data_IF_522358539738
#
_entry.id   IF_522358539738
#
_cell.length_a   1.000
_cell.length_b   1.000
_cell.length_c   1.000
_cell.angle_alpha   90.00
_cell.angle_beta   90.00
_cell.angle_gamma   90.00
#
_symmetry.space_group_name_H-M   'P 1'
#
loop_
_entity.id
_entity.type
_entity.pdbx_description
1 polymer ?
#
# COMPACT_ATOMS: atom_id res chain seq x y z
N UNK A 1 64.78 28.38 15.58
CA UNK A 1 63.66 28.44 14.69
C UNK A 1 63.29 27.15 14.65
N UNK A 2 62.12 27.23 15.37
CA UNK A 2 61.15 25.95 15.25
C UNK A 2 60.42 25.67 14.20
N UNK A 3 60.45 24.41 12.96
CA UNK A 3 59.37 24.12 11.78
C UNK A 3 58.29 23.46 12.73
N UNK A 4 57.52 24.06 12.35
CA UNK A 4 55.88 23.40 12.35
C UNK A 4 55.91 22.56 11.98
N UNK A 5 55.40 21.13 12.18
CA UNK A 5 55.34 19.84 11.22
C UNK A 5 53.73 19.48 11.33
N UNK A 6 53.26 19.87 10.07
CA UNK A 6 52.05 19.93 10.05
C UNK A 6 51.75 18.34 9.43
N UNK A 7 50.84 17.88 9.56
CA UNK A 7 50.53 15.75 8.72
C UNK A 7 49.64 15.48 9.60
N UNK A 8 48.19 16.23 10.16
CA UNK A 8 47.14 15.26 10.53
C UNK A 8 46.31 14.44 9.43
N UNK A 9 46.83 13.31 9.79
CA UNK A 9 46.28 12.20 9.05
C UNK A 9 44.44 12.01 8.86
N UNK A 10 44.03 12.32 8.17
CA UNK A 10 42.41 11.95 8.37
C UNK A 10 42.07 10.87 8.39
N UNK A 11 42.13 10.38 9.72
CA UNK A 11 41.26 9.25 9.40
C UNK A 11 40.25 8.92 9.34
N UNK A 12 39.49 8.83 7.59
CA UNK A 12 38.67 8.67 7.47
C UNK A 12 37.56 7.70 8.35
N UNK A 13 36.54 7.91 9.03
CA UNK A 13 35.42 6.98 9.80
C UNK A 13 35.07 5.68 8.96
N UNK A 14 35.30 4.76 8.46
CA UNK A 14 34.50 4.04 7.39
C UNK A 14 34.25 2.87 8.42
N UNK A 15 34.57 2.84 9.68
CA UNK A 15 34.18 1.51 10.60
C UNK A 15 32.58 2.00 10.90
N UNK A 16 32.11 3.40 10.83
CA UNK A 16 31.31 3.99 11.35
C UNK A 16 30.33 3.94 9.85
N UNK A 17 30.51 4.05 9.22
CA UNK A 17 29.18 3.98 7.69
C UNK A 17 28.97 2.71 7.71
N UNK A 18 29.50 1.73 7.59
CA UNK A 18 28.98 0.29 7.57
C UNK A 18 27.34 0.37 8.49
N UNK A 19 27.39 0.32 9.59
CA UNK A 19 26.20 -0.13 10.45
C UNK A 19 25.38 1.31 10.28
N UNK A 20 26.04 2.49 9.45
CA UNK A 20 24.22 3.44 10.00
C UNK A 20 23.91 2.97 7.64
N UNK A 21 24.43 2.77 6.85
CA UNK A 21 24.23 1.83 5.50
C UNK A 21 23.02 0.51 5.57
N UNK A 22 23.67 0.50 6.40
CA UNK A 22 22.48 -1.11 6.91
C UNK A 22 21.62 -0.81 7.35
N UNK A 23 21.49 0.30 8.64
CA UNK A 23 20.06 0.63 9.44
C UNK A 23 19.35 1.00 8.43
N UNK A 24 20.06 2.25 7.43
CA UNK A 24 19.35 3.34 6.65
C UNK A 24 18.60 1.86 5.49
N UNK A 25 19.12 0.97 4.83
CA UNK A 25 18.60 0.24 4.04
C UNK A 25 17.59 -0.74 4.70
N UNK A 26 17.82 -1.15 5.97
CA UNK A 26 16.59 -1.97 6.64
C UNK A 26 15.25 -1.13 6.66
N UNK A 27 15.23 0.22 7.50
CA UNK A 27 14.40 1.07 7.01
C UNK A 27 13.62 1.49 5.54
N UNK A 28 14.75 1.54 4.48
CA UNK A 28 13.76 1.44 3.09
C UNK A 28 13.16 0.12 2.91
N UNK A 29 13.61 -1.18 3.33
CA UNK A 29 12.77 -2.30 3.50
C UNK A 29 11.20 -2.29 4.24
N UNK A 30 11.80 -1.94 5.78
CA UNK A 30 10.60 -1.23 6.15
C UNK A 30 9.15 -0.59 5.24
N UNK A 31 10.10 0.75 4.92
CA UNK A 31 9.05 1.51 4.76
C UNK A 31 8.13 1.05 3.27
N UNK A 32 8.89 0.25 2.69
CA UNK A 32 8.51 -0.24 1.27
C UNK A 32 7.71 -1.52 1.26
N UNK A 33 7.88 -2.24 2.63
CA UNK A 33 6.93 -3.05 3.02
C UNK A 33 5.51 -3.16 3.11
N UNK A 34 5.57 -1.47 3.73
CA UNK A 34 3.70 -1.10 4.29
C UNK A 34 3.16 -0.07 3.13
N UNK A 35 3.92 -0.08 2.19
CA UNK A 35 3.20 0.72 0.75
C UNK A 35 2.49 -0.59 -0.33
N UNK A 36 2.06 -1.55 0.83
CA UNK A 36 0.94 -2.08 -0.67
C UNK A 36 -0.60 -1.91 -0.17
N UNK A 37 -0.25 -1.49 -1.59
CA UNK A 37 -1.45 0.09 -1.98
C UNK A 37 -3.18 -1.25 -1.96
N UNK A 38 -3.90 -0.35 -1.54
CA UNK A 38 -5.38 -0.52 -1.83
C UNK A 38 -5.88 0.02 -3.18
N UNK A 39 -5.95 -0.68 -4.58
CA UNK A 39 -6.23 -0.47 -5.32
C UNK A 39 -7.90 -0.17 -6.10
N UNK A 40 -8.77 0.93 -5.62
CA UNK A 40 -9.71 1.19 -5.78
C UNK A 40 -10.38 1.70 -7.60
N UNK A 41 -10.75 0.51 -8.15
CA UNK A 41 -11.03 1.23 -9.82
C UNK A 41 -12.64 1.57 -9.56
N UNK A 42 -12.62 2.73 -9.72
CA UNK A 42 -13.57 3.37 -9.87
C UNK A 42 -14.36 3.17 -11.19
N UNK A 43 -15.61 2.97 -11.35
CA UNK A 43 -16.70 3.05 -12.36
C UNK A 43 -17.67 3.34 -12.23
N UNK A 44 -18.07 4.90 -13.47
CA UNK A 44 -19.02 5.58 -13.05
C UNK A 44 -19.93 5.57 -14.18
N UNK A 45 -20.93 4.87 -14.16
CA UNK A 45 -22.68 4.71 -15.17
C UNK A 45 -22.81 6.15 -15.49
N UNK A 46 -22.35 6.45 -16.28
CA UNK A 46 -22.93 8.50 -16.92
C UNK A 46 -24.36 8.35 -17.17
N UNK A 47 -24.66 7.35 -17.18
CA UNK A 47 -26.44 6.80 -18.18
C UNK A 47 -27.45 6.85 -17.25
N UNK A 48 -27.29 6.73 -16.15
CA UNK A 48 -28.42 6.62 -15.24
C UNK A 48 -29.38 7.79 -14.78
N UNK A 49 -30.50 8.36 -14.68
CA UNK A 49 -31.78 9.47 -14.09
C UNK A 49 -31.44 9.86 -13.17
N UNK A 50 -31.64 8.12 -12.17
CA UNK A 50 -31.64 8.01 -10.59
C UNK A 50 -30.12 8.07 -9.95
N UNK A 51 -30.06 9.82 -9.28
CA UNK A 51 -28.97 9.70 -8.42
C UNK A 51 -28.50 8.95 -7.35
N UNK A 52 -29.46 8.08 -7.14
CA UNK A 52 -29.06 7.31 -5.60
C UNK A 52 -28.69 6.12 -6.82
N UNK A 53 -28.48 5.47 -8.05
CA UNK A 53 -28.27 4.72 -8.66
C UNK A 53 -26.82 4.65 -8.88
N UNK A 54 -26.19 5.81 -8.49
CA UNK A 54 -24.76 6.66 -8.88
C UNK A 54 -24.05 5.52 -7.35
N UNK A 55 -23.15 4.95 -7.46
CA UNK A 55 -21.90 4.50 -6.93
C UNK A 55 -20.80 3.91 -7.91
N UNK A 56 -19.66 3.49 -6.54
CA UNK A 56 -18.51 2.49 -7.41
C UNK A 56 -18.22 1.00 -6.83
N UNK A 57 -17.63 0.24 -7.90
CA UNK A 57 -17.35 -1.10 -7.20
C UNK A 57 -16.04 -0.33 -6.52
N UNK A 58 -16.13 -0.79 -5.34
CA UNK A 58 -14.37 -0.89 -4.69
C UNK A 58 -13.90 -2.15 -4.58
N UNK A 59 -12.55 -2.27 -4.93
CA UNK A 59 -12.34 -3.24 -4.68
C UNK A 59 -10.96 -3.44 -3.60
N UNK A 60 -11.24 -4.25 -2.47
CA UNK A 60 -10.49 -4.30 -1.31
C UNK A 60 -9.83 -5.65 -1.00
N UNK A 61 -8.10 -5.36 -1.75
CA UNK A 61 -7.77 -6.69 -1.58
C UNK A 61 -7.07 -6.93 0.01
N UNK A 62 -7.35 -8.11 0.39
CA UNK A 62 -6.89 -7.92 1.86
C UNK A 62 -6.09 -9.37 1.62
N UNK A 63 -4.80 -9.65 2.50
CA UNK A 63 -4.20 -11.11 2.68
C UNK A 63 -4.37 -11.72 3.79
N UNK A 64 -4.94 -12.89 3.80
CA UNK A 64 -5.67 -13.56 4.45
C UNK A 64 -4.41 -14.85 4.73
N UNK A 65 -4.20 -15.64 5.79
CA UNK A 65 -4.18 -16.86 6.27
C UNK A 65 -5.29 -17.94 5.91
N UNK A 66 -5.02 -18.74 5.06
CA UNK A 66 -5.93 -20.19 4.26
C UNK A 66 -5.30 -21.16 4.55
N UNK A 67 -6.02 -22.41 5.01
CA UNK A 67 -5.79 -23.21 4.88
C UNK A 67 -5.39 -24.21 2.97
N UNK A 68 -4.99 -24.60 3.23
CA UNK A 68 -4.50 -24.54 1.31
C UNK A 68 -4.12 -26.74 1.26
N UNK A 69 -4.89 -27.56 0.62
CA UNK A 69 -4.59 -28.62 0.80
C UNK A 69 -3.85 -29.18 -0.82
N UNK A 70 -2.67 -29.67 -0.62
CA UNK A 70 -1.09 -29.86 -1.08
C UNK A 70 -1.28 -31.24 -1.03
N UNK A 71 -1.17 -32.07 -2.84
CA UNK A 71 -0.97 -33.28 -2.97
C UNK A 71 0.94 -33.51 -2.60
N UNK A 72 1.59 -34.00 -1.64
CA UNK A 72 2.60 -34.13 -1.58
C UNK A 72 2.74 -35.55 -2.80
N UNK A 73 4.30 -35.58 -3.70
CA UNK A 73 4.81 -36.61 -4.51
C UNK A 73 5.60 -37.58 -3.83
N UNK A 74 4.60 -38.73 -3.42
CA UNK A 74 5.61 -40.26 -3.06
C UNK A 74 5.38 -41.35 -3.55
N UNK A 75 5.39 -42.35 -3.29
CA UNK A 75 4.82 -43.71 -3.73
C UNK A 75 3.14 -43.49 -4.34
N UNK A 76 2.45 -42.94 -3.02
CA UNK A 76 1.27 -42.51 -3.34
C UNK A 76 0.97 -41.05 -3.09
N UNK A 77 0.34 -40.02 -3.64
CA UNK A 77 0.00 -38.79 -3.42
C UNK A 77 -0.47 -38.72 -1.98
N UNK A 78 0.00 -38.33 -1.13
CA UNK A 78 -0.52 -37.40 0.26
C UNK A 78 -0.98 -36.28 0.67
N UNK A 79 -2.31 -36.34 0.60
CA UNK A 79 -3.14 -34.56 1.03
C UNK A 79 -2.28 -33.93 2.47
N UNK A 80 -1.34 -33.62 1.74
CA UNK A 80 -1.23 -32.22 3.26
C UNK A 80 -1.69 -30.68 3.14
N UNK A 81 -1.91 -30.04 4.71
CA UNK A 81 -2.56 -29.38 4.40
C UNK A 81 -1.17 -28.18 4.89
N UNK A 82 -1.68 -27.00 4.00
CA UNK A 82 -0.38 -26.01 4.56
C UNK A 82 -1.07 -24.58 4.79
N UNK A 83 -0.91 -23.97 5.98
CA UNK A 83 -1.26 -22.75 5.89
C UNK A 83 -0.58 -21.50 5.11
N UNK A 84 -0.99 -21.02 4.44
CA UNK A 84 -0.19 -20.21 3.15
C UNK A 84 -1.36 -18.53 2.91
N UNK A 85 -0.59 -17.68 3.09
CA UNK A 85 -0.47 -16.53 2.71
C UNK A 85 -1.27 -15.97 1.43
N UNK A 86 -2.76 -15.89 1.12
CA UNK A 86 -3.38 -15.72 -0.14
C UNK A 86 -4.25 -14.24 -0.15
N UNK A 87 -3.78 -13.31 -1.18
CA UNK A 87 -4.83 -12.27 -1.84
C UNK A 87 -5.89 -12.71 -1.23
N UNK A 88 -7.05 -12.14 -0.72
CA UNK A 88 -8.58 -12.38 -0.97
C UNK A 88 -9.09 -10.72 -1.38
N UNK A 89 -9.50 -11.10 -2.44
CA UNK A 89 -10.54 -9.65 -3.17
C UNK A 89 -11.73 -9.69 -2.74
N UNK A 90 -11.91 -8.66 -2.18
CA UNK A 90 -13.52 -8.46 -1.69
C UNK A 90 -13.57 -7.17 -2.39
N UNK A 91 -15.29 -7.62 -3.26
CA UNK A 91 -15.56 -6.62 -3.62
C UNK A 91 -17.44 -6.04 -3.20
N UNK A 92 -17.16 -4.66 -3.04
CA UNK A 92 -18.27 -3.90 -2.29
C UNK A 92 -18.66 -2.86 -3.25
N UNK A 93 -19.90 -2.56 -3.44
CA UNK A 93 -20.57 -1.40 -4.30
C UNK A 93 -20.76 -0.41 -2.82
N UNK A 94 -20.31 0.91 -3.48
CA UNK A 94 -20.00 2.13 -2.73
C UNK A 94 -20.51 2.80 -3.23
N UNK A 95 -22.16 3.80 -2.25
CA UNK A 95 -23.12 4.63 -3.27
C UNK A 95 -22.00 5.78 -3.10
N UNK A 96 -22.10 6.62 -4.16
CA UNK A 96 -21.51 8.15 -3.74
C UNK A 96 -22.38 8.91 -2.55
N UNK A 97 -20.97 9.87 -2.08
CA UNK A 97 -21.75 10.75 -0.52
C UNK A 97 -22.35 11.82 -1.31
N UNK A 98 -23.19 11.76 -0.44
CA UNK A 98 -24.53 13.22 -0.72
C UNK A 98 -23.51 14.35 -1.04
N UNK A 99 -24.03 15.15 -2.00
CA UNK A 99 -23.12 16.52 -2.20
C UNK A 99 -23.57 17.81 -0.88
N UNK A 100 -22.39 18.03 -0.51
CA UNK A 100 -22.47 19.02 0.85
C UNK A 100 -23.53 19.88 0.93
N UNK A 101 -24.30 20.03 1.75
CA UNK A 101 -25.22 21.18 1.98
C UNK A 101 -24.64 22.47 1.03
N UNK A 102 -23.96 22.68 1.36
CA UNK A 102 -22.73 23.98 1.03
C UNK A 102 -22.95 24.30 -0.52
N UNK A 103 -22.80 23.27 -0.91
CA UNK A 103 -22.92 23.49 -2.33
C UNK A 103 -24.54 23.94 -3.40
N UNK A 104 -25.48 23.86 -2.55
CA UNK A 104 -26.69 23.93 -3.31
C UNK A 104 -27.03 25.69 -2.95
N UNK A 105 -26.27 26.03 -2.02
CA UNK A 105 -26.48 27.53 -1.74
C UNK A 105 -25.76 28.14 -2.78
N UNK A 106 -25.10 28.31 -3.71
CA UNK A 106 -24.33 28.66 -4.66
C UNK A 106 -25.22 29.12 -6.08
N UNK A 107 -26.06 28.01 -6.41
CA UNK A 107 -26.45 27.89 -7.58
C UNK A 107 -28.12 29.10 -7.38
N UNK A 108 -28.68 29.57 -5.76
CA UNK A 108 -29.63 30.68 -6.18
C UNK A 108 -29.17 31.86 -5.96
N UNK A 109 -28.11 32.26 -6.35
CA UNK A 109 -27.70 33.39 -5.49
C UNK A 109 -27.17 34.48 -7.31
N UNK A 110 -26.87 33.27 -8.55
CA UNK A 110 -26.95 34.01 -9.74
C UNK A 110 -28.05 34.58 -10.61
N UNK A 111 -29.38 34.69 -10.45
CA UNK A 111 -30.01 35.43 -10.44
C UNK A 111 -30.66 36.58 -9.86
N UNK A 112 -30.07 37.53 -9.48
CA UNK A 112 -30.45 38.46 -9.02
C UNK A 112 -29.75 39.93 -9.68
#
# INVERSE_FOLDING_TARGET
>A
MKAAKSGGRMAFPWIKIKPLLMLLALMFIFFSCCLGGKTTTFVSHTDTLDPQADGFWANKTTWNARWVKYWRAKKIYEPVWKKVWTPTIHNEWVPLPNAPNEWETEKGHSYK
#
